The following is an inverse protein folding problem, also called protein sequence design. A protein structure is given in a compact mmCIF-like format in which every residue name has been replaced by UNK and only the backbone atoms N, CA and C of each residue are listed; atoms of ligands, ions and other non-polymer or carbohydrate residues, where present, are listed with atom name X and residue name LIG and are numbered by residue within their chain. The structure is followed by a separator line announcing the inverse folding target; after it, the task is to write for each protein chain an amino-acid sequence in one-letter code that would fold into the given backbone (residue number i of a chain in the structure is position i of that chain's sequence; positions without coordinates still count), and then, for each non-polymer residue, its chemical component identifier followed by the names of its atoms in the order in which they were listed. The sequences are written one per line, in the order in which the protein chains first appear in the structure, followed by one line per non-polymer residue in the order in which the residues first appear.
data_IF_007512040506
#
_entry.id   IF_007512040506
#
_cell.length_a   1.000
_cell.length_b   1.000
_cell.length_c   1.000
_cell.angle_alpha   90.00
_cell.angle_beta   90.00
_cell.angle_gamma   90.00
#
_symmetry.space_group_name_H-M   'P 1'
#
loop_
_entity.id
_entity.type
_entity.pdbx_description
1 polymer ?
#
# COMPACT_ATOMS: atom_id res chain seq x y z
N UNK A 1 31.08 -17.39 44.77
CA UNK A 1 30.31 -16.55 43.99
C UNK A 1 30.33 -15.95 42.79
N UNK A 2 28.94 -16.83 42.20
CA UNK A 2 29.23 -16.03 40.73
C UNK A 2 28.22 -15.04 40.16
N UNK A 3 28.80 -14.02 39.54
CA UNK A 3 28.04 -13.00 39.02
C UNK A 3 27.56 -13.20 37.96
N UNK A 4 26.07 -13.59 37.64
CA UNK A 4 25.76 -14.17 36.37
C UNK A 4 24.69 -12.61 36.09
N UNK A 5 25.68 -11.68 35.14
CA UNK A 5 25.04 -10.17 34.98
C UNK A 5 24.02 -10.66 33.59
N UNK A 6 22.58 -10.70 34.03
CA UNK A 6 21.19 -10.94 32.94
C UNK A 6 21.50 -9.25 32.49
N UNK A 7 21.94 -9.12 30.98
CA UNK A 7 21.30 -8.31 30.22
C UNK A 7 20.40 -8.18 29.82
N UNK A 8 19.23 -7.03 30.44
CA UNK A 8 17.82 -7.23 29.43
C UNK A 8 17.79 -6.50 27.99
N UNK A 9 17.70 -7.60 27.32
CA UNK A 9 17.17 -6.61 25.77
C UNK A 9 16.04 -5.95 25.59
N UNK A 10 16.54 -4.43 25.46
CA UNK A 10 15.11 -3.60 25.01
C UNK A 10 14.88 -3.69 23.48
N UNK A 11 14.06 -4.79 23.18
CA UNK A 11 13.36 -4.59 22.25
C UNK A 11 12.92 -3.06 21.74
N UNK A 12 13.42 -2.07 20.71
CA UNK A 12 12.37 -0.97 20.32
C UNK A 12 11.40 -1.77 19.21
N UNK A 13 10.24 -1.58 19.16
CA UNK A 13 9.57 -2.14 17.95
C UNK A 13 9.11 -0.50 17.60
N UNK A 14 9.31 -0.19 16.36
CA UNK A 14 8.36 1.19 15.78
C UNK A 14 7.38 0.28 14.59
N UNK A 15 6.38 0.41 15.39
CA UNK A 15 5.40 0.41 14.70
C UNK A 15 4.69 1.85 14.02
N UNK A 16 4.96 1.63 12.68
CA UNK A 16 4.00 2.50 12.02
C UNK A 16 2.38 1.85 11.86
N UNK A 17 1.89 2.32 12.64
CA UNK A 17 0.73 2.04 12.84
C UNK A 17 -0.22 3.45 12.53
N UNK A 18 -0.64 3.75 11.34
CA UNK A 18 -1.50 5.09 11.22
C UNK A 18 -2.79 4.72 12.39
N UNK A 19 -3.25 5.15 12.95
CA UNK A 19 -4.77 5.10 13.92
C UNK A 19 -5.83 4.28 13.04
N UNK A 20 -6.79 3.73 13.27
CA UNK A 20 -7.23 3.25 15.39
C UNK A 20 -7.59 1.64 15.46
N UNK A 21 -7.15 1.53 16.16
CA UNK A 21 -7.89 0.59 17.58
C UNK A 21 -7.62 -0.69 17.62
N UNK A 22 -6.47 -1.25 16.91
CA UNK A 22 -6.56 -3.31 17.31
C UNK A 22 -5.19 -3.45 18.29
N UNK A 23 -5.35 -3.62 19.31
CA UNK A 23 -4.47 -4.55 19.82
C UNK A 23 -4.29 -5.99 19.57
N UNK A 24 -3.54 -5.93 18.55
CA UNK A 24 -3.01 -7.47 17.86
C UNK A 24 -1.61 -7.72 17.61
N UNK A 25 -0.74 -6.27 17.97
CA UNK A 25 0.70 -7.61 17.38
C UNK A 25 1.63 -7.29 18.15
N UNK A 26 1.60 -9.15 18.81
CA UNK A 26 2.60 -9.33 20.00
C UNK A 26 3.51 -10.33 19.37
N UNK A 27 3.52 -11.27 18.28
CA UNK A 27 4.34 -12.10 17.70
C UNK A 27 5.29 -11.91 16.45
N UNK A 28 6.84 -11.83 17.16
CA UNK A 28 8.03 -12.32 16.57
C UNK A 28 9.13 -11.61 17.34
N UNK A 29 9.48 -12.09 18.57
CA UNK A 29 10.95 -11.79 18.90
C UNK A 29 11.68 -12.55 19.88
N UNK A 30 11.86 -13.59 19.17
CA UNK A 30 13.57 -14.27 20.12
C UNK A 30 14.29 -14.78 19.44
N UNK A 31 14.87 -13.67 18.42
CA UNK A 31 15.68 -13.87 17.02
C UNK A 31 17.13 -12.68 17.52
N UNK A 32 18.66 -14.04 17.64
CA UNK A 32 19.93 -13.28 18.02
C UNK A 32 20.29 -12.57 16.98
N UNK A 33 20.12 -11.41 16.17
CA UNK A 33 20.40 -11.29 15.39
C UNK A 33 19.69 -10.12 14.84
N UNK A 34 20.46 -8.55 14.51
CA UNK A 34 20.12 -7.16 14.00
C UNK A 34 19.62 -7.54 12.41
N UNK A 35 18.08 -8.13 12.12
CA UNK A 35 17.68 -7.85 10.44
C UNK A 35 16.57 -7.22 10.70
N UNK A 36 16.97 -6.71 9.62
CA UNK A 36 15.50 -5.59 9.17
C UNK A 36 14.71 -6.08 8.80
N UNK A 37 13.40 -6.44 9.37
CA UNK A 37 12.14 -7.17 8.34
C UNK A 37 11.76 -6.13 7.52
N UNK A 38 10.79 -6.21 6.20
CA UNK A 38 9.86 -5.22 5.98
C UNK A 38 9.23 -6.27 5.28
N UNK A 39 8.13 -5.75 5.86
CA UNK A 39 6.74 -7.18 5.45
C UNK A 39 5.50 -6.08 5.03
N UNK A 40 4.21 -7.07 5.20
CA UNK A 40 3.19 -6.17 4.58
C UNK A 40 1.95 -6.97 6.11
N UNK A 41 1.39 -6.42 6.33
CA UNK A 41 0.19 -6.97 7.18
C UNK A 41 -1.46 -6.73 6.55
N UNK A 42 -2.02 -7.48 6.63
CA UNK A 42 -3.24 -7.52 6.16
C UNK A 42 -4.56 -6.92 7.83
N UNK A 43 -4.89 -5.67 7.88
CA UNK A 43 -5.46 -5.47 9.21
C UNK A 43 -6.76 -6.30 9.06
N UNK A 44 -7.73 -7.51 9.59
CA UNK A 44 -8.46 -8.40 9.49
C UNK A 44 -9.24 -6.81 11.21
N UNK A 45 -11.02 -6.43 10.53
CA UNK A 45 -11.43 -5.98 11.92
C UNK A 45 -11.66 -7.13 12.98
N UNK A 46 -10.99 -7.17 14.02
CA UNK A 46 -11.45 -7.58 15.03
C UNK A 46 -12.68 -7.75 15.71
N UNK A 47 -13.53 -8.57 15.70
CA UNK A 47 -15.66 -8.30 16.30
C UNK A 47 -15.04 -7.42 17.49
N UNK A 48 -15.24 -6.29 17.59
CA UNK A 48 -16.10 -4.96 18.76
C UNK A 48 -15.75 -4.10 18.18
N UNK A 49 -17.45 -3.49 17.91
CA UNK A 49 -17.67 -3.09 18.47
C UNK A 49 -19.22 -2.11 17.69
N UNK A 50 -20.18 -1.72 17.92
CA UNK A 50 -21.40 -1.59 17.57
C UNK A 50 -21.47 -0.45 16.96
N UNK A 51 -21.15 0.53 15.84
CA UNK A 51 -22.67 1.57 15.52
C UNK A 51 -22.90 1.56 14.35
N UNK A 52 -24.37 1.94 14.14
CA UNK A 52 -25.28 1.70 13.22
C UNK A 52 -25.01 2.61 11.87
N UNK A 53 -24.16 2.44 11.45
CA UNK A 53 -24.58 3.36 9.76
C UNK A 53 -25.01 1.91 8.63
N UNK A 54 -25.81 2.10 7.60
CA UNK A 54 -26.19 1.54 6.68
C UNK A 54 -25.15 0.82 6.28
N UNK A 55 -25.97 -0.62 5.54
CA UNK A 55 -25.46 -1.76 5.04
C UNK A 55 -24.63 -1.89 4.06
N UNK A 56 -22.94 -1.49 4.46
CA UNK A 56 -22.07 -1.77 3.53
C UNK A 56 -21.76 -3.27 4.03
N UNK A 57 -21.53 -4.31 3.48
CA UNK A 57 -20.54 -5.42 4.15
C UNK A 57 -19.24 -4.97 4.80
N UNK A 58 -19.60 -5.14 6.39
CA UNK A 58 -18.05 -4.73 6.86
C UNK A 58 -17.30 -5.91 6.67
N UNK A 59 -15.75 -5.64 6.92
CA UNK A 59 -14.83 -6.14 6.34
C UNK A 59 -15.13 -7.66 7.77
N UNK A 60 -15.77 -7.27 8.37
CA UNK A 60 -16.26 -8.66 9.30
C UNK A 60 -16.70 -9.38 8.74
N UNK A 61 -16.97 -9.99 7.14
CA UNK A 61 -17.80 -10.92 6.82
C UNK A 61 -17.00 -10.98 5.51
N UNK A 62 -15.68 -11.04 5.64
CA UNK A 62 -14.74 -11.29 4.70
C UNK A 62 -13.59 -12.15 5.29
N UNK A 63 -13.11 -13.33 4.61
CA UNK A 63 -12.71 -14.65 5.28
C UNK A 63 -11.55 -14.64 4.07
N UNK A 64 -10.01 -14.27 4.03
CA UNK A 64 -8.71 -14.21 2.92
C UNK A 64 -8.27 -15.49 3.41
N UNK A 65 -8.24 -16.45 2.47
CA UNK A 65 -7.69 -17.65 2.49
C UNK A 65 -5.99 -17.38 1.29
N UNK A 66 -6.14 -15.94 0.39
CA UNK A 66 -4.74 -15.85 -0.24
C UNK A 66 -4.79 -14.34 -0.31
N UNK A 67 -3.75 -13.40 0.16
CA UNK A 67 -3.72 -12.12 0.36
C UNK A 67 -2.35 -11.96 -0.27
N UNK A 68 -2.07 -11.67 -1.36
CA UNK A 68 -0.96 -11.63 -1.94
C UNK A 68 -0.64 -10.07 -2.96
N UNK A 69 0.46 -9.38 -2.25
CA UNK A 69 0.82 -8.46 -3.64
C UNK A 69 2.31 -8.73 -4.51
N UNK A 70 2.03 -8.47 -5.72
CA UNK A 70 3.76 -7.85 -6.18
C UNK A 70 3.92 -7.23 -5.97
N UNK A 71 5.48 -7.06 -5.70
CA UNK A 71 6.36 -5.40 -5.45
C UNK A 71 7.34 -5.50 -6.30
N UNK A 72 8.35 -4.80 -7.50
CA UNK A 72 8.81 -4.82 -8.34
C UNK A 72 10.09 -4.49 -7.73
N UNK A 73 9.67 -3.13 -7.07
CA UNK A 73 10.48 -2.32 -6.26
C UNK A 73 10.43 -1.75 -5.07
N UNK A 74 11.32 -1.60 -4.13
CA UNK A 74 11.49 -0.92 -2.95
C UNK A 74 12.91 0.07 -2.89
N UNK A 75 11.49 1.13 -2.36
CA UNK A 75 13.06 2.43 -3.09
C UNK A 75 12.98 3.36 -1.06
N UNK A 76 13.80 3.56 -0.82
CA UNK A 76 14.09 4.11 0.52
C UNK A 76 15.02 5.64 0.45
N UNK A 77 14.06 6.50 0.33
CA UNK A 77 14.98 8.32 -0.01
C UNK A 77 15.48 8.82 1.02
N UNK A 78 16.68 9.48 0.98
CA UNK A 78 17.53 9.84 2.10
C UNK A 78 16.95 11.31 1.82
N UNK A 79 17.26 11.63 3.67
CA UNK A 79 17.30 13.26 3.47
C UNK A 79 18.21 13.89 2.16
N UNK A 80 17.56 15.17 1.81
CA UNK A 80 18.15 15.96 0.75
C UNK A 80 19.66 16.58 1.12
N UNK A 81 20.21 16.25 2.43
CA UNK A 81 21.64 16.70 2.61
C UNK A 81 22.38 15.22 2.39
N UNK A 82 21.94 14.28 2.59
CA UNK A 82 22.50 13.03 2.71
C UNK A 82 22.87 12.46 1.23
N UNK A 83 23.97 11.87 0.64
CA UNK A 83 24.15 11.17 -0.46
C UNK A 83 24.45 9.33 -0.42
N UNK A 84 24.60 8.58 -1.30
CA UNK A 84 25.20 6.99 -1.16
C UNK A 84 25.96 7.06 -0.40
N UNK A 85 27.07 8.16 -0.48
CA UNK A 85 28.36 8.12 -0.30
C UNK A 85 28.23 8.22 1.77
N UNK A 86 27.27 8.79 1.63
CA UNK A 86 27.31 9.47 3.21
C UNK A 86 26.48 8.07 4.68
N UNK A 87 25.89 7.40 3.69
CA UNK A 87 25.07 6.13 4.53
C UNK A 87 25.96 5.14 4.44
N UNK A 88 27.41 5.35 3.95
CA UNK A 88 27.90 3.43 3.92
C UNK A 88 27.85 2.66 3.40
N UNK A 89 27.21 2.40 2.44
CA UNK A 89 26.12 2.04 1.42
C UNK A 89 27.21 0.84 1.12
N UNK A 90 26.70 -1.07 1.31
CA UNK A 90 27.65 -1.87 0.34
C UNK A 90 26.63 -2.29 -0.45
N UNK A 91 26.81 -2.16 -1.82
CA UNK A 91 26.21 -3.10 -2.95
C UNK A 91 25.76 -4.37 -2.88
N UNK A 92 25.12 -4.84 -3.18
CA UNK A 92 23.90 -5.91 -3.16
C UNK A 92 23.69 -6.31 -4.41
N UNK A 93 23.46 -7.51 -4.72
CA UNK A 93 23.02 -8.35 -6.22
C UNK A 93 21.70 -7.26 -6.46
N UNK A 94 20.76 -7.37 -5.56
CA UNK A 94 19.66 -6.59 -6.07
C UNK A 94 19.42 -5.07 -4.72
N UNK A 95 20.81 -4.67 -4.25
CA UNK A 95 20.91 -3.60 -3.61
C UNK A 95 21.32 -2.62 -4.31
N UNK A 96 21.47 -1.08 -4.84
CA UNK A 96 21.56 -0.29 -4.95
C UNK A 96 21.07 1.25 -4.64
N UNK A 97 22.41 2.18 -4.89
CA UNK A 97 22.13 3.62 -4.40
C UNK A 97 22.19 4.30 -5.22
N UNK A 98 21.09 4.96 -5.57
CA UNK A 98 20.98 5.81 -6.98
C UNK A 98 20.77 7.48 -6.62
N UNK A 99 21.34 8.53 -7.25
CA UNK A 99 21.04 9.45 -7.28
C UNK A 99 20.10 10.07 -8.52
N UNK A 100 18.91 10.44 -8.48
CA UNK A 100 17.72 11.12 -9.34
C UNK A 100 18.08 12.23 -9.37
N UNK A 101 17.64 13.11 -10.69
CA UNK A 101 17.28 14.10 -10.56
C UNK A 101 15.85 14.28 -11.11
N UNK A 102 14.88 14.58 -9.93
CA UNK A 102 13.96 15.42 -10.50
C UNK A 102 13.36 16.60 -10.63
N UNK A 103 12.79 16.99 -11.74
CA UNK A 103 12.41 18.83 -11.94
C UNK A 103 10.79 18.92 -11.01
N UNK A 104 10.98 19.51 -9.95
CA UNK A 104 9.63 19.79 -8.96
C UNK A 104 9.76 21.64 -9.48
N UNK A 105 8.29 22.35 -9.88
CA UNK A 105 7.93 23.59 -9.90
C UNK A 105 9.49 24.19 -10.62
N UNK A 106 10.17 23.72 -11.88
CA UNK A 106 11.02 23.98 -12.92
C UNK A 106 12.10 23.78 -12.22
N UNK A 107 12.47 23.15 -11.26
CA UNK A 107 13.87 23.36 -10.50
C UNK A 107 14.28 22.10 -10.29
N UNK A 108 15.78 21.67 -10.72
CA UNK A 108 16.38 20.41 -10.58
C UNK A 108 16.50 19.97 -9.26
N UNK A 109 16.17 18.97 -8.87
CA UNK A 109 16.36 18.80 -7.63
C UNK A 109 17.19 17.22 -7.67
N UNK A 110 18.13 16.66 -6.55
CA UNK A 110 18.97 15.44 -6.78
C UNK A 110 18.48 15.15 -5.12
N UNK A 111 18.01 13.67 -5.73
CA UNK A 111 17.06 12.74 -4.44
C UNK A 111 18.64 12.03 -4.44
N UNK A 112 18.54 11.21 -3.15
CA UNK A 112 19.69 9.97 -3.38
C UNK A 112 18.40 8.83 -2.94
N UNK A 113 18.59 7.53 -3.56
CA UNK A 113 18.07 6.45 -2.70
C UNK A 113 18.60 5.20 -2.63
N UNK A 114 17.95 4.46 -1.53
CA UNK A 114 18.09 3.14 -2.07
C UNK A 114 17.10 2.48 -2.64
N UNK A 115 17.36 1.78 -3.43
CA UNK A 115 16.49 0.59 -4.38
C UNK A 115 16.97 -0.98 -4.07
N UNK A 116 15.86 -1.35 -3.94
CA UNK A 116 15.97 -3.04 -3.64
C UNK A 116 15.16 -3.53 -4.67
N UNK A 117 15.32 -4.12 -5.71
CA UNK A 117 14.84 -4.54 -6.98
C UNK A 117 14.31 -6.34 -6.73
N UNK A 118 13.42 -6.17 -7.14
CA UNK A 118 12.31 -7.10 -7.21
C UNK A 118 12.44 -8.13 -8.93
N UNK A 119 11.64 -8.98 -8.30
CA UNK A 119 9.74 -9.06 -8.28
C UNK A 119 9.66 -9.67 -7.00
N UNK A 120 9.05 -9.13 -5.98
CA UNK A 120 8.96 -10.01 -4.54
C UNK A 120 7.29 -10.00 -4.86
N UNK A 121 7.10 -11.72 -4.45
CA UNK A 121 5.69 -12.38 -4.33
C UNK A 121 5.67 -11.64 -2.92
N UNK A 122 5.05 -11.19 -2.06
CA UNK A 122 4.59 -10.81 -0.59
C UNK A 122 3.17 -11.98 -0.65
N UNK A 123 3.02 -12.70 0.31
CA UNK A 123 2.23 -12.64 1.38
C UNK A 123 1.56 -12.61 2.14
N UNK A 124 0.44 -10.80 2.42
CA UNK A 124 -0.06 -10.01 2.95
C UNK A 124 -0.44 -10.80 4.95
N UNK A 125 -1.10 -11.41 4.42
CA UNK A 125 -1.81 -12.63 5.43
C UNK A 125 -0.23 -13.02 6.45
N UNK A 126 0.85 -13.65 6.03
CA UNK A 126 1.97 -13.74 6.47
C UNK A 126 2.51 -12.87 6.95
N UNK A 127 2.74 -11.66 6.42
CA UNK A 127 3.91 -11.00 6.06
C UNK A 127 5.60 -11.07 5.42
N UNK A 128 5.63 -12.54 4.82
CA UNK A 128 6.65 -13.23 4.20
C UNK A 128 6.86 -12.75 2.81
N UNK A 129 8.21 -12.39 2.39
CA UNK A 129 8.48 -12.38 0.91
C UNK A 129 9.18 -13.37 0.09
N UNK A 130 8.26 -13.62 -1.29
CA UNK A 130 9.43 -14.62 -2.24
C UNK A 130 9.81 -13.41 -3.29
N UNK A 131 11.48 -13.65 -3.53
CA UNK A 131 12.47 -14.10 -2.20
C UNK A 131 12.83 -12.85 -1.43
N UNK A 132 13.05 -14.01 -0.01
CA UNK A 132 12.72 -13.59 1.12
C UNK A 132 14.17 -12.07 1.56
N UNK A 133 13.64 -11.20 1.91
CA UNK A 133 14.39 -9.89 2.22
C UNK A 133 15.10 -9.99 3.74
N UNK A 134 15.49 -10.64 4.16
CA UNK A 134 15.89 -11.38 5.80
C UNK A 134 17.33 -10.96 5.08
N UNK A 135 17.83 -11.14 3.85
CA UNK A 135 19.12 -11.72 3.88
C UNK A 135 19.78 -9.56 3.17
N UNK A 136 19.08 -8.43 3.24
CA UNK A 136 18.83 -7.68 2.94
C UNK A 136 18.96 -6.47 4.36
N UNK A 137 20.46 -5.82 3.87
CA UNK A 137 20.79 -4.95 4.69
C UNK A 137 20.53 -3.44 3.93
N UNK A 138 19.77 -3.33 5.34
CA UNK A 138 18.99 -1.46 4.94
C UNK A 138 20.00 -0.80 5.86
N UNK A 139 21.39 0.28 5.72
CA UNK A 139 22.13 0.86 6.54
C UNK A 139 21.34 1.95 7.51
N UNK A 140 22.11 1.32 8.84
CA UNK A 140 21.28 2.80 9.64
C UNK A 140 21.54 3.74 9.16
N UNK A 141 20.15 4.42 9.26
CA UNK A 141 19.93 6.45 9.36
C UNK A 141 19.10 6.72 8.81
N UNK A 142 18.50 7.67 9.10
CA UNK A 142 17.37 8.93 8.65
C UNK A 142 16.83 8.86 7.01
N UNK A 143 15.71 7.91 6.88
CA UNK A 143 14.74 8.52 5.45
C UNK A 143 13.86 9.12 5.64
N UNK A 144 13.39 9.90 4.61
CA UNK A 144 12.45 10.48 4.16
C UNK A 144 11.19 9.92 4.33
N UNK A 145 11.55 8.86 3.10
CA UNK A 145 10.63 8.41 2.72
C UNK A 145 10.76 6.48 2.14
N UNK A 146 9.31 6.09 2.38
CA UNK A 146 10.15 4.29 1.72
C UNK A 146 8.61 4.41 0.27
N UNK A 147 9.01 3.95 -0.75
CA UNK A 147 8.06 4.12 -1.43
C UNK A 147 7.93 2.06 -2.43
N UNK A 148 7.44 1.55 -2.67
CA UNK A 148 6.75 -0.16 -3.00
C UNK A 148 6.06 0.59 -4.30
N UNK A 149 6.88 0.25 -5.62
CA UNK A 149 6.21 0.01 -6.81
C UNK A 149 5.52 -1.37 -7.13
N UNK A 150 4.64 -1.82 -6.95
CA UNK A 150 3.33 -2.60 -7.50
C UNK A 150 3.45 -2.96 -8.86
N UNK A 151 4.36 -2.54 -9.52
CA UNK A 151 4.41 -3.39 -10.87
C UNK A 151 5.19 -4.89 -10.74
N UNK A 152 5.13 -5.29 -11.96
CA UNK A 152 6.26 -6.94 -12.01
C UNK A 152 5.57 -8.12 -12.01
N UNK A 153 5.87 -8.91 -12.97
CA UNK A 153 5.68 -10.33 -12.56
C UNK A 153 5.52 -10.96 -11.78
N UNK A 154 4.70 -11.95 -10.81
CA UNK A 154 4.90 -12.70 -9.67
C UNK A 154 4.24 -14.10 -9.95
N UNK A 155 3.82 -14.25 -11.33
CA UNK A 155 3.35 -15.68 -12.14
C UNK A 155 1.75 -15.34 -11.84
N UNK A 156 0.94 -14.33 -11.77
CA UNK A 156 -0.50 -14.17 -11.53
C UNK A 156 -1.31 -13.68 -13.18
N UNK A 157 -0.17 -13.03 -13.57
CA UNK A 157 -0.12 -12.07 -14.92
C UNK A 157 1.03 -11.14 -14.88
N UNK A 158 0.48 -10.40 -16.23
CA UNK A 158 1.84 -9.85 -16.49
C UNK A 158 1.76 -8.54 -16.30
N UNK A 159 0.55 -7.55 -15.68
CA UNK A 159 -0.51 -6.61 -14.97
C UNK A 159 -0.73 -6.80 -13.89
N UNK A 160 -1.04 -7.61 -13.44
CA UNK A 160 -1.64 -8.36 -12.31
C UNK A 160 -0.81 -8.32 -10.71
N UNK A 161 -0.93 -7.04 -9.88
CA UNK A 161 0.05 -6.97 -8.67
C UNK A 161 -0.98 -7.33 -7.85
N UNK A 162 -1.90 -7.25 -7.42
CA UNK A 162 -2.93 -7.59 -6.16
C UNK A 162 -3.31 -9.01 -6.63
N UNK A 163 -3.84 -9.99 -5.43
CA UNK A 163 -4.39 -10.64 -5.51
C UNK A 163 -4.95 -11.36 -4.24
N UNK A 164 -6.34 -11.63 -4.13
CA UNK A 164 -7.25 -11.50 -2.90
C UNK A 164 -8.25 -13.30 -3.17
N UNK A 165 -7.82 -13.97 -2.41
CA UNK A 165 -8.74 -15.26 -2.51
C UNK A 165 -9.36 -15.34 -1.30
N UNK A 166 -11.01 -15.50 -1.13
CA UNK A 166 -11.75 -16.24 0.10
C UNK A 166 -12.72 -16.19 0.11
N UNK A 167 -13.73 -15.92 0.87
CA UNK A 167 -15.56 -16.22 1.13
C UNK A 167 -15.60 -14.84 1.42
N UNK A 168 -16.80 -14.41 1.18
CA UNK A 168 -17.34 -13.04 1.56
C UNK A 168 -18.85 -13.31 2.18
N UNK A 169 -19.66 -13.19 2.95
CA UNK A 169 -20.64 -13.20 3.59
C UNK A 169 -21.85 -12.69 3.30
N UNK A 170 -22.48 -12.58 2.87
CA UNK A 170 -23.44 -11.64 2.50
C UNK A 170 -24.79 -11.22 4.02
N UNK A 171 -26.00 -10.56 4.11
CA UNK A 171 -26.65 -10.32 5.12
C UNK A 171 -27.43 -11.22 5.48
N UNK A 172 -27.77 -12.36 4.82
CA UNK A 172 -28.31 -13.51 4.87
C UNK A 172 -27.52 -14.50 5.68
N UNK A 173 -26.34 -13.94 5.83
CA UNK A 173 -25.24 -15.16 5.99
C UNK A 173 -24.88 -16.35 4.80
N UNK A 174 -25.02 -15.91 3.85
CA UNK A 174 -24.48 -16.98 2.52
C UNK A 174 -23.35 -16.82 2.05
N UNK A 175 -22.33 -17.74 2.26
CA UNK A 175 -21.22 -17.64 1.79
C UNK A 175 -21.07 -17.88 0.30
N UNK A 176 -19.94 -16.31 -0.31
CA UNK A 176 -19.53 -16.35 -1.52
C UNK A 176 -18.07 -16.60 -1.68
N UNK A 177 -17.81 -17.81 -2.48
CA UNK A 177 -16.45 -17.55 -2.82
C UNK A 177 -15.78 -16.37 -3.79
N UNK A 178 -15.09 -15.88 -3.78
CA UNK A 178 -13.99 -14.85 -4.56
C UNK A 178 -12.83 -15.09 -4.89
N UNK A 179 -12.31 -14.50 -6.17
CA UNK A 179 -10.82 -14.61 -6.66
C UNK A 179 -11.09 -13.01 -6.91
N UNK A 180 -10.25 -11.84 -6.98
CA UNK A 180 -9.42 -10.51 -7.12
C UNK A 180 -8.48 -10.56 -7.96
N UNK A 181 -8.15 -10.23 -9.16
CA UNK A 181 -7.14 -10.21 -9.98
C UNK A 181 -7.22 -8.79 -10.27
N UNK A 182 -6.37 -8.12 -9.44
CA UNK A 182 -6.25 -6.72 -9.59
C UNK A 182 -4.77 -5.88 -10.38
N UNK A 183 -4.91 -4.82 -11.14
CA UNK A 183 -3.81 -4.50 -11.91
C UNK A 183 -3.83 -3.30 -10.94
N UNK A 184 -2.78 -2.85 -10.15
CA UNK A 184 -2.60 -1.54 -9.44
C UNK A 184 -1.12 -1.27 -9.72
N UNK A 185 -1.28 0.08 -10.65
CA UNK A 185 0.09 0.12 -11.10
C UNK A 185 0.42 1.63 -10.80
N UNK A 186 0.56 1.92 -9.68
CA UNK A 186 0.65 3.26 -8.68
C UNK A 186 1.47 2.56 -7.50
N UNK A 187 2.57 3.78 -7.44
CA UNK A 187 3.02 3.19 -5.91
C UNK A 187 2.61 3.75 -4.73
N UNK A 188 2.90 2.59 -3.72
CA UNK A 188 2.54 3.57 -2.55
C UNK A 188 3.68 3.96 -1.65
N UNK A 189 3.69 5.34 -1.56
CA UNK A 189 4.39 6.29 -1.03
C UNK A 189 4.43 6.54 0.66
N UNK A 190 5.37 5.76 1.54
CA UNK A 190 5.19 6.24 2.67
C UNK A 190 6.35 7.27 3.08
N UNK A 191 5.41 8.64 3.40
CA UNK A 191 5.74 9.51 3.57
C UNK A 191 6.09 9.78 4.97
N UNK A 192 6.67 10.69 5.89
CA UNK A 192 6.44 10.74 7.41
C UNK A 192 7.20 11.78 7.59
N UNK A 193 6.08 12.42 8.00
CA UNK A 193 6.30 14.09 8.63
C UNK A 193 7.85 14.07 9.26
N UNK A 194 8.36 13.31 10.03
CA UNK A 194 9.54 13.29 10.60
C UNK A 194 10.65 12.13 10.05
N UNK A 195 11.67 12.40 9.92
CA UNK A 195 12.45 10.82 9.37
C UNK A 195 12.10 9.63 9.86
N UNK A 196 12.43 8.76 8.92
CA UNK A 196 12.00 6.96 9.46
C UNK A 196 13.36 6.78 10.03
N UNK A 197 13.29 6.35 10.92
CA UNK A 197 15.17 6.09 11.48
C UNK A 197 15.20 4.77 11.52
N UNK A 198 16.62 4.17 10.71
CA UNK A 198 17.02 2.83 11.00
C UNK A 198 17.97 2.71 11.81
N UNK A 199 17.93 1.96 13.10
CA UNK A 199 19.04 1.91 13.84
C UNK A 199 19.96 0.61 13.78
N UNK A 200 20.84 1.14 13.94
CA UNK A 200 22.27 -0.08 14.04
C UNK A 200 21.95 -0.91 14.88
N UNK A 201 22.15 -2.32 14.61
CA UNK A 201 21.75 -3.48 16.17
C UNK A 201 20.85 -3.69 16.49
N UNK A 202 19.49 -3.20 15.57
CA UNK A 202 18.02 -2.91 15.89
C UNK A 202 17.27 -3.99 14.78
N UNK A 203 16.58 -4.73 15.31
CA UNK A 203 15.10 -4.71 14.30
C UNK A 203 14.41 -4.30 14.01
N UNK A 204 14.87 -3.29 12.92
CA UNK A 204 13.89 -2.68 12.37
C UNK A 204 12.60 -3.47 12.02
N UNK A 205 11.57 -3.46 11.70
CA UNK A 205 10.52 -3.61 10.81
C UNK A 205 9.24 -2.32 10.29
N UNK A 206 9.58 -2.59 9.36
CA UNK A 206 8.66 -1.77 8.26
C UNK A 206 7.26 -2.65 8.13
N UNK A 207 5.99 -2.19 8.39
CA UNK A 207 5.04 -2.56 8.03
C UNK A 207 3.80 -2.01 7.31
N UNK A 208 3.56 -1.77 5.93
CA UNK A 208 2.20 -1.16 5.72
C UNK A 208 1.09 -2.20 5.91
N UNK A 209 0.04 -1.48 6.48
CA UNK A 209 -1.01 -2.11 7.15
C UNK A 209 -2.20 -1.66 5.79
N UNK A 210 -2.87 -2.95 4.88
CA UNK A 210 -4.17 -2.97 4.16
C UNK A 210 -5.58 -2.87 4.77
N UNK A 211 -6.29 -1.77 4.63
CA UNK A 211 -7.19 -2.40 5.52
C UNK A 211 -8.60 -2.06 4.40
N UNK A 212 -8.94 -3.28 4.30
CA UNK A 212 -9.93 -3.90 3.15
C UNK A 212 -11.33 -2.99 3.30
N UNK A 213 -11.64 -2.18 4.76
CA UNK A 213 -13.08 -2.06 5.05
C UNK A 213 -12.69 -0.28 4.10
N UNK A 214 -11.99 -0.02 4.00
CA UNK A 214 -11.46 1.79 2.95
C UNK A 214 -11.62 1.30 1.12
N UNK A 215 -10.75 0.09 0.98
CA UNK A 215 -11.17 -0.63 -0.20
C UNK A 215 -12.24 -1.07 -0.87
N UNK A 216 -13.19 -0.93 0.35
CA UNK A 216 -14.24 -1.59 -0.47
C UNK A 216 -15.20 -1.05 0.24
N UNK A 217 -15.31 0.65 0.91
CA UNK A 217 -16.05 1.41 1.04
C UNK A 217 -16.64 2.01 0.37
N UNK A 218 -16.47 2.26 -1.12
CA UNK A 218 -17.87 2.86 -1.98
C UNK A 218 -18.52 1.58 -2.62
N UNK A 219 -18.45 0.97 -2.16
CA UNK A 219 -18.77 -0.41 -3.10
C UNK A 219 -19.22 -1.67 -2.27
N UNK A 220 -20.51 -2.00 -2.35
CA UNK A 220 -21.23 -3.07 -1.91
C UNK A 220 -21.11 -4.73 -2.78
N UNK A 221 -20.21 -4.69 -2.92
CA UNK A 221 -19.79 -5.52 -4.05
C UNK A 221 -20.33 -7.14 -3.97
N UNK A 222 -20.65 -7.22 -2.37
CA UNK A 222 -21.10 -8.79 -1.89
C UNK A 222 -22.55 -8.45 -2.28
N UNK A 223 -23.28 -7.74 -1.96
CA UNK A 223 -24.68 -7.52 -2.86
C UNK A 223 -24.59 -7.61 -4.10
N UNK A 224 -23.88 -7.19 -4.75
CA UNK A 224 -23.79 -7.22 -6.27
C UNK A 224 -23.50 -8.75 -6.27
N UNK A 225 -22.93 -9.62 -5.73
CA UNK A 225 -23.42 -11.04 -6.05
C UNK A 225 -24.59 -11.59 -5.58
N UNK A 226 -24.86 -11.36 -4.29
CA UNK A 226 -26.19 -11.83 -3.79
C UNK A 226 -27.61 -11.65 -4.78
N UNK A 227 -27.46 -10.25 -5.16
CA UNK A 227 -28.66 -9.55 -6.59
C UNK A 227 -28.42 -10.18 -7.62
N UNK A 228 -27.42 -11.09 -7.99
CA UNK A 228 -26.77 -11.84 -9.42
C UNK A 228 -26.55 -11.33 -10.52
N UNK A 229 -26.03 -9.57 -9.69
CA UNK A 229 -25.46 -8.50 -10.85
C UNK A 229 -23.75 -8.94 -11.29
N UNK A 230 -23.05 -9.82 -10.22
CA UNK A 230 -21.71 -10.69 -10.64
C UNK A 230 -22.39 -11.71 -10.60
N UNK A 231 -21.66 -12.24 -11.39
CA UNK A 231 -21.95 -13.71 -11.99
C UNK A 231 -21.28 -14.92 -11.47
N UNK A 232 -20.92 -15.64 -11.08
CA UNK A 232 -19.84 -16.87 -10.66
C UNK A 232 -19.78 -17.49 -11.41
N UNK A 233 -18.78 -17.91 -11.99
CA UNK A 233 -17.87 -19.29 -12.86
C UNK A 233 -18.45 -20.04 -12.64
N UNK A 234 -18.43 -21.84 -13.66
CA UNK A 234 -19.17 -22.83 -12.78
C UNK A 234 -18.67 -23.80 -12.00
N UNK A 235 -17.60 -23.11 -11.17
CA UNK A 235 -16.94 -23.86 -9.97
C UNK A 235 -17.71 -22.97 -8.88
N UNK A 236 -18.44 -21.79 -9.03
CA UNK A 236 -19.12 -21.03 -8.26
C UNK A 236 -18.49 -19.90 -7.20
N UNK A 237 -17.34 -19.50 -8.04
CA UNK A 237 -16.36 -18.29 -7.31
C UNK A 237 -16.92 -17.36 -8.85
N UNK A 238 -16.39 -15.67 -7.62
CA UNK A 238 -17.20 -15.18 -8.36
C UNK A 238 -15.68 -14.11 -8.57
N UNK A 239 -15.27 -13.94 -9.92
CA UNK A 239 -13.71 -13.96 -10.54
C UNK A 239 -14.13 -12.56 -10.54
N UNK A 240 -13.58 -11.04 -9.96
CA UNK A 240 -13.07 -9.89 -10.04
C UNK A 240 -11.67 -9.35 -10.60
N UNK A 241 -12.11 -9.22 -12.18
CA UNK A 241 -11.00 -8.90 -12.68
C UNK A 241 -10.87 -7.57 -14.18
N UNK A 242 -10.33 -7.23 -14.73
CA UNK A 242 -11.13 -5.91 -15.56
C UNK A 242 -11.97 -6.41 -16.35
N UNK A 243 -11.90 -7.85 -16.98
CA UNK A 243 -12.86 -8.41 -17.41
C UNK A 243 -14.90 -8.08 -17.17
N UNK A 244 -14.68 -8.26 -15.67
CA UNK A 244 -15.75 -8.34 -15.32
C UNK A 244 -16.95 -7.27 -15.73
N UNK A 245 -17.71 -8.10 -15.61
CA UNK A 245 -19.19 -7.10 -16.03
C UNK A 245 -20.26 -7.13 -15.12
N UNK A 246 -20.82 -6.09 -14.65
CA UNK A 246 -21.91 -5.95 -13.59
C UNK A 246 -22.83 -5.75 -14.56
N UNK A 247 -24.51 -5.62 -13.59
CA UNK A 247 -25.65 -4.74 -13.92
C UNK A 247 -25.22 -3.67 -12.68
N UNK A 248 -26.44 -2.40 -13.72
CA UNK A 248 -26.77 -1.45 -12.99
C UNK A 248 -25.73 -0.60 -11.94
N UNK A 249 -25.78 -0.92 -10.29
CA UNK A 249 -24.50 -0.12 -9.62
C UNK A 249 -23.18 -1.03 -9.44
N UNK A 250 -23.11 -2.30 -10.28
CA UNK A 250 -22.12 -2.88 -10.32
C UNK A 250 -21.55 -3.36 -11.39
N UNK A 251 -21.65 -2.10 -12.64
CA UNK A 251 -20.85 -2.31 -13.92
C UNK A 251 -19.81 -1.59 -13.86
N UNK A 252 -19.21 -1.13 -12.69
CA UNK A 252 -17.55 -0.14 -12.64
C UNK A 252 -17.25 -0.91 -11.31
N UNK A 253 -17.30 -2.29 -10.71
CA UNK A 253 -17.39 -2.81 -9.44
C UNK A 253 -15.43 -3.11 -9.31
N UNK A 254 -14.65 -3.26 -10.41
CA UNK A 254 -13.49 -2.95 -10.77
C UNK A 254 -12.90 -2.13 -10.16
N UNK A 255 -13.24 -0.67 -11.08
CA UNK A 255 -12.50 0.22 -10.80
C UNK A 255 -12.96 0.61 -9.41
N UNK A 256 -14.49 0.93 -8.89
CA UNK A 256 -14.89 1.00 -7.44
C UNK A 256 -13.86 0.50 -6.61
N UNK A 257 -13.14 -0.86 -6.89
CA UNK A 257 -12.32 -1.19 -6.20
C UNK A 257 -11.00 -0.45 -6.22
N UNK A 258 -10.49 -0.54 -7.28
CA UNK A 258 -9.35 0.49 -7.76
C UNK A 258 -9.09 1.77 -7.05
N UNK A 259 -10.04 2.59 -6.93
CA UNK A 259 -10.19 3.78 -6.30
C UNK A 259 -10.08 4.04 -5.12
N UNK A 260 -11.27 2.73 -4.40
CA UNK A 260 -11.24 2.29 -2.79
C UNK A 260 -9.63 2.11 -2.49
N UNK A 261 -9.00 1.56 -3.12
CA UNK A 261 -7.52 1.16 -3.09
C UNK A 261 -6.58 2.75 -2.94
N UNK A 262 -6.75 3.03 -4.36
CA UNK A 262 -5.85 4.36 -3.89
C UNK A 262 -6.31 5.42 -2.75
N UNK A 263 -7.63 5.32 -3.00
CA UNK A 263 -8.06 6.48 -1.77
C UNK A 263 -7.43 6.13 -0.05
N UNK A 264 -7.30 4.31 0.06
CA UNK A 264 -6.63 4.13 1.02
C UNK A 264 -5.02 4.36 1.08
N UNK A 265 -4.81 3.91 0.18
CA UNK A 265 -3.13 4.26 0.25
C UNK A 265 -2.27 5.74 -0.30
N UNK A 266 -3.36 6.34 -0.96
CA UNK A 266 -3.23 8.21 -0.48
C UNK A 266 -3.16 8.45 0.69
N UNK A 267 -2.54 8.79 1.70
CA UNK A 267 -2.03 9.71 2.61
C UNK A 267 -2.43 11.14 2.52
N UNK A 268 -3.29 11.62 2.13
CA UNK A 268 -3.75 13.12 1.63
C UNK A 268 -2.60 14.44 3.13
N UNK A 269 -1.49 13.90 1.90
CA UNK A 269 -0.90 15.72 2.46
C UNK A 269 -1.76 16.78 1.99
N UNK A 270 -2.77 17.00 3.53
CA UNK A 270 -3.56 18.09 4.02
C UNK A 270 -3.22 19.27 3.73
N UNK A 271 -1.80 19.58 3.15
CA UNK A 271 -1.37 20.99 2.72
C UNK A 271 -1.73 21.70 1.52
N UNK A 272 -2.89 21.29 1.23
CA UNK A 272 -3.48 22.04 -0.09
C UNK A 272 -4.38 23.03 0.39
N UNK A 273 -4.28 24.07 0.98
CA UNK A 273 -4.72 25.01 1.61
C UNK A 273 -4.08 26.50 0.44
N UNK A 274 -4.76 25.83 -0.69
CA UNK A 274 -4.74 26.60 -1.51
C UNK A 274 -5.61 28.04 -1.17
N UNK A 275 -5.10 29.17 -0.96
CA UNK A 275 -5.44 30.77 -0.62
C UNK A 275 -5.35 30.81 -2.06
N UNK A 276 -7.28 30.58 -1.94
CA UNK A 276 -7.88 30.95 -3.74
C UNK A 276 -7.74 32.76 -3.34
N UNK A 277 -7.03 33.24 -3.76
CA UNK A 277 -6.97 34.72 -3.76
C UNK A 277 -7.76 35.35 -4.88
N UNK A 278 -8.78 35.40 -4.95
CA UNK A 278 -10.07 35.27 -5.90
C UNK A 278 -9.34 36.59 -7.12
N UNK A 279 -9.15 36.27 -7.65
CA UNK A 279 -8.81 36.78 -9.30
C UNK A 279 -9.97 36.72 -10.13
N UNK A 280 -10.49 38.34 -9.75
CA UNK A 280 -11.21 39.09 -10.22
C UNK A 280 -11.32 39.17 -11.58
N UNK A 281 -11.33 38.36 -12.34
CA UNK A 281 -11.05 38.85 -14.09
C UNK A 281 -11.64 39.56 -14.79
N UNK A 282 -11.90 40.83 -14.59
CA UNK A 282 -12.30 42.04 -15.72
C UNK A 282 -13.10 41.70 -16.69
N UNK A 283 -13.93 41.64 -17.00
CA UNK A 283 -14.14 41.44 -18.44
C UNK A 283 -13.80 42.57 -19.23
N UNK A 284 -13.21 42.23 -19.94
CA UNK A 284 -12.48 43.24 -21.39
C UNK A 284 -13.13 42.18 -22.86
N UNK A 285 -14.18 42.43 -23.60
CA UNK A 285 -14.95 42.29 -24.28
C UNK A 285 -13.87 43.05 -25.51
N UNK A 286 -13.46 42.03 -26.72
CA UNK A 286 -12.97 42.88 -28.29
C UNK A 286 -13.20 41.99 -29.09
N UNK A 287 -14.53 42.99 -29.83
CA UNK A 287 -14.68 42.14 -31.16
C UNK A 287 -13.75 42.65 -32.19
N UNK A 288 -14.03 41.13 -33.05
CA UNK A 288 -13.37 41.16 -34.35
C UNK A 288 -13.99 40.72 -35.32
N UNK A 289 -15.35 40.91 -36.25
CA UNK A 289 -15.56 40.54 -37.25
C UNK A 289 -14.83 41.00 -38.41
N UNK A 290 -14.06 39.85 -39.25
CA UNK A 290 -13.81 40.58 -40.53
C UNK A 290 -13.62 39.01 -41.69
N UNK A 291 -14.91 38.92 -41.99
CA UNK A 291 -15.19 38.32 -43.46
C UNK A 291 -14.89 39.17 -44.41
N UNK A 292 -13.83 38.68 -44.94
CA UNK A 292 -13.78 38.54 -47.14
C UNK A 292 -13.19 37.51 -47.39
N UNK A 293 -13.70 36.85 -48.20
CA UNK A 293 -12.97 35.49 -48.88
C UNK A 293 -14.14 35.79 -50.59
N UNK A 294 -13.26 35.95 -51.50
CA UNK A 294 -14.10 36.30 -53.20
C UNK A 294 -14.33 34.94 -53.60
#
# INVERSE_FOLDING_TARGET
MNLTKWLIGSSMVILISACDGVTGIQQALDGDAATTQIGFQVSQPSSATTALTQAIVSAEDLSLDVAKACIEKIKLKLPDHLSCADVGFVEQSNVRCETETEIEDGVEQQSSEIKISGPFDFDLLTGQSTPSLADIMIPSGSYREIEFDFHGDCGYGEEISLVLEGTATDVDSTPHPFAMYLEYDDDLEIESLTDINVLEDQANQIFATLDLNNWFAEIDWVQCIADGDLVANPSGTVVIDQDISGDGVCNDVYEDILDGIKMALEFEDDDDSSNDDGQTDDSSSDDDDDESSS
#
